data_IF_153068884578
#
_entry.id   IF_153068884578
#
_cell.length_a   1.000
_cell.length_b   1.000
_cell.length_c   1.000
_cell.angle_alpha   90.00
_cell.angle_beta   90.00
_cell.angle_gamma   90.00
#
_symmetry.space_group_name_H-M   'P 1'
#
loop_
_entity.id
_entity.type
_entity.pdbx_description
1 polymer ?
#
# COMPACT_ATOMS: atom_id res chain seq x y z
N UNK A 1 -24.04 -55.94 -6.28
CA UNK A 1 -23.59 -54.80 -6.20
C UNK A 1 -22.79 -54.29 -5.46
N UNK A 2 -21.78 -54.09 -6.02
CA UNK A 2 -20.60 -53.36 -5.74
C UNK A 2 -20.09 -52.05 -7.11
N UNK A 3 -19.71 -50.93 -6.80
CA UNK A 3 -19.40 -49.81 -7.58
C UNK A 3 -19.00 -48.73 -7.32
N UNK A 4 -19.92 -48.18 -6.25
CA UNK A 4 -19.98 -46.73 -5.71
C UNK A 4 -19.29 -46.35 -4.94
N UNK A 5 -17.88 -46.97 -4.74
CA UNK A 5 -16.98 -46.53 -3.76
C UNK A 5 -15.77 -45.95 -4.75
N UNK A 6 -15.59 -45.88 -6.23
CA UNK A 6 -14.72 -45.65 -6.33
C UNK A 6 -14.83 -43.93 -6.98
N UNK A 7 -15.81 -43.49 -7.34
CA UNK A 7 -16.15 -42.07 -7.97
C UNK A 7 -16.26 -41.09 -6.43
N UNK A 8 -16.64 -41.58 -5.34
CA UNK A 8 -16.51 -40.64 -4.52
C UNK A 8 -14.98 -39.74 -3.83
N UNK A 9 -13.59 -40.74 -4.10
CA UNK A 9 -12.16 -40.52 -3.72
C UNK A 9 -11.63 -39.50 -4.78
N UNK A 10 -12.62 -39.35 -6.28
CA UNK A 10 -11.82 -38.23 -6.95
C UNK A 10 -12.70 -37.08 -7.34
N UNK A 11 -13.66 -36.95 -6.69
CA UNK A 11 -14.09 -35.54 -6.56
C UNK A 11 -13.58 -34.71 -5.37
N UNK A 12 -12.99 -35.34 -4.93
CA UNK A 12 -12.48 -34.60 -3.63
C UNK A 12 -10.96 -33.82 -3.78
N UNK A 13 -10.04 -34.12 -4.86
CA UNK A 13 -8.88 -33.78 -5.01
C UNK A 13 -9.47 -32.69 -6.49
N UNK A 14 -10.26 -32.12 -6.75
CA UNK A 14 -10.43 -31.04 -7.75
C UNK A 14 -10.86 -29.78 -6.89
N UNK A 15 -10.94 -29.22 -5.81
CA UNK A 15 -11.36 -28.47 -4.98
C UNK A 15 -10.32 -27.69 -4.23
N UNK A 16 -8.85 -27.52 -4.72
CA UNK A 16 -8.12 -27.23 -3.74
C UNK A 16 -7.15 -25.93 -4.84
N UNK A 17 -7.63 -26.01 -6.12
CA UNK A 17 -6.99 -25.08 -6.82
C UNK A 17 -7.11 -23.91 -7.30
N UNK A 18 -8.37 -23.41 -6.75
CA UNK A 18 -8.64 -21.77 -6.96
C UNK A 18 -8.55 -20.66 -5.66
N UNK A 19 -8.03 -21.01 -4.74
CA UNK A 19 -7.74 -20.08 -3.48
C UNK A 19 -6.70 -18.88 -4.11
N UNK A 20 -7.12 -18.07 -5.24
CA UNK A 20 -6.88 -16.66 -5.79
C UNK A 20 -7.15 -15.76 -4.91
N UNK A 21 -6.21 -15.70 -3.76
CA UNK A 21 -6.26 -14.27 -2.69
C UNK A 21 -6.76 -13.51 -3.82
N UNK A 22 -7.76 -12.69 -3.93
CA UNK A 22 -8.02 -11.38 -5.06
C UNK A 22 -7.56 -10.22 -4.31
N UNK A 23 -6.37 -10.15 -3.85
CA UNK A 23 -5.71 -8.92 -3.28
C UNK A 23 -5.30 -7.69 -4.28
N UNK A 24 -5.86 -6.17 -4.06
CA UNK A 24 -5.79 -5.10 -4.45
C UNK A 24 -4.29 -4.84 -4.32
N UNK A 25 -3.52 -4.28 -5.34
CA UNK A 25 -1.94 -3.77 -5.19
C UNK A 25 -2.38 -2.31 -5.08
N UNK A 26 -1.48 -1.62 -4.08
CA UNK A 26 -1.72 -0.32 -3.81
C UNK A 26 -0.39 0.58 -4.15
N UNK A 27 0.01 1.23 -5.04
CA UNK A 27 1.01 1.69 -5.36
C UNK A 27 1.48 3.32 -3.81
N UNK A 28 2.74 3.29 -3.29
CA UNK A 28 3.19 4.25 -2.39
C UNK A 28 4.30 4.84 -2.98
N UNK A 29 4.01 6.71 -3.16
CA UNK A 29 4.84 7.17 -4.02
C UNK A 29 5.04 8.63 -3.55
N UNK A 30 5.89 9.50 -4.00
CA UNK A 30 6.04 10.14 -3.60
C UNK A 30 7.45 11.29 -2.83
N UNK A 31 7.75 12.11 -2.31
CA UNK A 31 9.09 12.59 -1.84
C UNK A 31 9.23 12.80 -0.49
N UNK A 32 9.97 12.58 0.21
CA UNK A 32 10.53 12.42 1.54
C UNK A 32 12.29 12.95 1.80
N UNK A 33 12.71 12.97 3.01
CA UNK A 33 14.08 13.32 3.15
C UNK A 33 14.53 12.16 2.70
N UNK A 34 15.96 12.16 2.99
CA UNK A 34 16.52 10.80 2.47
C UNK A 34 16.63 10.15 4.03
N UNK A 35 16.24 8.73 4.54
CA UNK A 35 16.30 8.60 5.51
C UNK A 35 15.64 8.14 6.33
N UNK A 36 14.33 9.47 5.79
CA UNK A 36 13.28 9.33 6.78
C UNK A 36 12.42 7.50 6.65
N UNK A 37 11.77 7.46 7.88
CA UNK A 37 11.07 6.14 7.84
C UNK A 37 9.68 5.92 7.70
N UNK A 38 9.12 5.42 6.56
CA UNK A 38 7.82 5.48 6.09
C UNK A 38 7.56 3.75 6.65
N UNK A 39 6.35 3.48 7.42
CA UNK A 39 5.89 2.40 8.48
C UNK A 39 4.62 2.41 7.84
N UNK A 40 3.84 1.29 7.76
CA UNK A 40 2.23 1.37 6.93
C UNK A 40 1.79 0.39 8.07
N UNK A 41 0.48 0.29 9.04
CA UNK A 41 -0.04 -0.15 9.39
C UNK A 41 -1.24 -1.05 9.52
N UNK A 42 -1.44 -1.72 8.82
CA UNK A 42 -2.93 -2.37 9.12
C UNK A 42 -3.60 -3.18 10.44
N UNK A 43 -4.37 -2.90 11.28
CA UNK A 43 -4.96 -3.25 12.33
C UNK A 43 -3.92 -3.22 13.46
N UNK A 44 -3.07 -2.19 13.24
CA UNK A 44 -2.21 -1.93 14.53
C UNK A 44 -1.15 -3.10 14.16
N UNK A 45 -1.21 -4.17 12.88
CA UNK A 45 -0.13 -4.65 12.33
C UNK A 45 1.29 -4.14 11.36
N UNK A 46 2.87 -3.82 10.84
CA UNK A 46 3.04 -3.58 9.97
C UNK A 46 3.24 -4.33 9.20
N UNK A 47 2.89 -3.83 8.38
CA UNK A 47 2.48 -4.40 6.81
C UNK A 47 4.02 -3.62 5.79
N UNK A 48 4.05 -2.32 5.99
CA UNK A 48 5.17 -2.59 5.31
C UNK A 48 6.30 -1.64 5.92
N UNK A 49 7.55 -1.72 5.82
CA UNK A 49 8.22 -0.40 6.02
C UNK A 49 9.60 -0.43 5.55
N UNK A 50 10.20 0.67 5.22
CA UNK A 50 11.28 1.02 4.82
C UNK A 50 11.93 2.68 5.10
N UNK A 51 13.20 2.20 4.44
CA UNK A 51 13.95 3.83 4.61
C UNK A 51 13.69 4.26 2.96
N UNK A 52 13.71 5.80 3.02
CA UNK A 52 13.59 6.63 1.90
C UNK A 52 15.20 6.36 1.56
N UNK A 53 15.35 6.09 0.65
CA UNK A 53 16.74 5.91 -0.06
C UNK A 53 16.69 6.50 -1.83
N UNK A 54 17.73 6.80 -2.52
CA UNK A 54 17.59 7.12 -4.17
C UNK A 54 18.34 8.84 -3.92
N UNK A 55 18.69 9.44 -5.42
CA UNK A 55 18.80 10.38 -5.80
C UNK A 55 18.66 11.72 -4.95
N UNK A 56 19.20 12.82 -4.58
CA UNK A 56 18.82 13.53 -3.67
C UNK A 56 18.58 15.22 -4.79
N UNK A 57 17.39 15.74 -4.56
CA UNK A 57 17.27 17.00 -5.37
C UNK A 57 18.17 18.20 -4.47
N UNK A 58 17.73 19.51 -5.53
CA UNK A 58 18.10 20.73 -4.78
C UNK A 58 17.33 21.07 -3.16
N UNK A 59 16.44 20.60 -2.76
CA UNK A 59 15.83 20.70 -1.35
C UNK A 59 15.93 19.54 -0.16
N UNK A 60 17.15 18.54 -0.90
CA UNK A 60 17.26 17.51 0.06
C UNK A 60 16.29 16.17 0.03
N UNK A 61 15.64 16.22 -0.96
CA UNK A 61 14.35 15.12 -0.87
C UNK A 61 14.69 14.30 -1.77
N UNK A 62 14.28 13.04 -1.68
CA UNK A 62 14.29 11.65 -2.56
C UNK A 62 13.04 11.33 -2.98
N UNK A 63 12.29 11.27 -4.39
CA UNK A 63 11.40 10.74 -4.95
C UNK A 63 11.89 9.13 -4.64
N UNK A 64 10.38 8.60 -4.30
CA UNK A 64 10.49 7.07 -4.28
C UNK A 64 8.99 6.62 -4.83
N UNK A 65 8.75 5.14 -5.16
CA UNK A 65 8.03 4.28 -5.43
C UNK A 65 8.14 2.76 -4.55
N UNK A 66 6.80 2.85 -4.44
CA UNK A 66 6.68 1.42 -3.35
C UNK A 66 5.44 0.50 -3.94
N UNK A 67 5.47 -0.77 -4.72
CA UNK A 67 4.36 -1.23 -4.69
C UNK A 67 4.44 -2.79 -4.51
N UNK A 68 5.27 -3.14 -3.26
CA UNK A 68 4.89 -4.33 -2.92
C UNK A 68 3.72 -4.86 -1.98
N UNK A 69 3.24 -3.21 -1.58
CA UNK A 69 1.79 -3.63 -0.76
C UNK A 69 0.35 -3.90 -1.37
N UNK A 70 0.11 -5.15 -0.89
CA UNK A 70 -1.36 -6.02 -1.20
C UNK A 70 -2.07 -5.53 -0.05
N UNK A 71 -3.54 -4.78 -0.44
CA UNK A 71 -4.29 -4.96 0.22
C UNK A 71 -5.82 -6.22 0.22
N UNK A 72 -6.09 -5.97 1.25
CA UNK A 72 -7.86 -6.99 1.05
C UNK A 72 -8.96 -6.00 -0.17
N UNK A 73 -9.64 -7.00 -0.90
CA UNK A 73 -10.48 -6.51 -1.63
C UNK A 73 -11.70 -5.49 -1.19
N UNK A 74 -11.72 -5.88 0.28
CA UNK A 74 -12.62 -4.65 0.77
C UNK A 74 -12.45 -3.35 1.23
N UNK A 75 -12.80 -2.48 2.07
CA UNK A 75 -12.36 -1.38 2.11
C UNK A 75 -11.43 -1.52 3.55
N UNK A 76 -10.03 -1.19 3.24
CA UNK A 76 -9.19 -1.28 4.20
C UNK A 76 -8.63 0.19 4.96
N UNK A 77 -8.12 0.46 6.08
CA UNK A 77 -7.48 1.38 6.85
C UNK A 77 -5.97 1.05 7.12
N UNK A 78 -5.90 1.75 6.77
CA UNK A 78 -4.26 1.89 6.98
C UNK A 78 -3.73 3.23 7.48
N UNK A 79 -3.33 2.64 8.36
CA UNK A 79 -2.16 4.25 9.35
C UNK A 79 -0.54 4.71 8.39
N UNK A 80 -0.23 5.53 8.19
CA UNK A 80 0.99 5.62 7.82
C UNK A 80 1.65 6.71 8.69
N UNK A 81 2.68 6.03 9.08
CA UNK A 81 3.64 7.09 9.85
C UNK A 81 5.40 7.36 9.12
N UNK A 82 5.57 8.47 9.32
CA UNK A 82 6.47 8.99 8.72
C UNK A 82 7.67 9.52 9.71
N UNK A 83 8.65 8.97 9.79
CA UNK A 83 9.16 9.67 11.11
C UNK A 83 10.70 9.68 10.24
N UNK A 84 10.94 11.21 10.55
CA UNK A 84 12.29 11.96 10.51
C UNK A 84 13.32 11.71 11.89
N UNK A 85 14.37 11.17 11.77
CA UNK A 85 15.18 11.23 12.67
C UNK A 85 14.88 11.25 14.26
N UNK A 86 13.71 10.12 14.69
CA UNK A 86 12.68 10.39 15.61
C UNK A 86 11.98 11.17 15.65
N UNK A 87 11.43 12.04 14.97
CA UNK A 87 10.77 12.97 14.79
C UNK A 87 9.39 12.27 13.84
N UNK A 88 8.22 12.33 14.42
CA UNK A 88 6.95 12.07 13.95
C UNK A 88 6.73 12.72 12.76
N UNK A 89 6.83 13.11 11.73
CA UNK A 89 6.43 14.00 10.56
C UNK A 89 5.08 13.95 10.68
N UNK A 90 4.40 12.85 9.99
CA UNK A 90 3.39 12.26 9.84
C UNK A 90 2.82 11.25 10.60
N UNK A 91 1.66 11.24 11.07
CA UNK A 91 1.31 10.43 11.45
C UNK A 91 -0.39 10.36 11.31
N UNK A 92 -0.93 9.36 10.39
CA UNK A 92 -2.05 9.33 9.56
C UNK A 92 -3.44 8.60 9.47
N UNK A 93 -4.51 8.31 9.49
CA UNK A 93 -5.22 6.93 9.10
C UNK A 93 -5.44 7.59 8.01
N UNK A 94 -5.77 6.77 7.15
CA UNK A 94 -6.07 6.50 5.40
C UNK A 94 -7.26 5.57 5.14
N UNK A 95 -8.46 5.56 4.46
CA UNK A 95 -9.55 4.45 4.43
C UNK A 95 -9.35 4.35 2.79
N UNK A 96 -9.25 3.12 2.72
CA UNK A 96 -9.19 3.03 0.88
C UNK A 96 -10.53 2.26 0.67
N UNK A 97 -11.52 2.87 -0.16
CA UNK A 97 -12.43 2.22 -0.29
C UNK A 97 -12.19 0.95 -0.98
N UNK A 98 -13.21 0.08 -1.07
CA UNK A 98 -13.12 -0.67 -2.28
C UNK A 98 -13.27 -0.99 -3.32
N UNK A 99 -14.35 0.41 -4.03
CA UNK A 99 -14.58 0.91 -5.30
C UNK A 99 -12.69 1.27 -5.77
N UNK A 100 -12.25 1.62 -4.96
CA UNK A 100 -10.81 1.94 -5.38
C UNK A 100 -10.30 0.62 -6.32
N UNK A 101 -9.99 0.67 -8.12
CA UNK A 101 -9.32 -0.71 -8.57
C UNK A 101 -7.62 -0.60 -8.65
N UNK A 102 -7.56 0.73 -8.65
CA UNK A 102 -5.94 0.80 -9.02
C UNK A 102 -5.58 2.24 -7.31
N UNK A 103 -5.56 1.64 -6.14
CA UNK A 103 -5.48 2.67 -4.89
C UNK A 103 -3.94 3.06 -5.33
N UNK A 104 -3.72 4.25 -5.27
CA UNK A 104 -2.17 4.80 -4.96
C UNK A 104 -2.60 6.03 -4.28
N UNK A 105 -1.33 6.08 -3.08
CA UNK A 105 -1.28 6.75 -2.31
C UNK A 105 0.23 7.91 -2.40
N UNK A 106 0.10 8.96 -2.39
CA UNK A 106 1.30 10.01 -2.96
C UNK A 106 1.51 11.12 -1.77
N UNK A 107 2.94 10.97 -1.23
CA UNK A 107 3.65 11.45 -0.28
C UNK A 107 3.76 13.17 -1.20
N UNK A 108 3.36 14.35 -0.64
CA UNK A 108 3.67 15.52 -1.56
C UNK A 108 4.35 15.87 -1.50
N UNK A 109 5.26 16.82 -2.23
CA UNK A 109 6.35 17.81 -2.40
C UNK A 109 5.88 18.52 -0.96
N UNK A 110 6.67 18.50 -0.04
CA UNK A 110 6.86 19.59 0.84
C UNK A 110 6.86 21.24 -0.07
N UNK A 111 5.89 21.84 0.64
CA UNK A 111 6.24 23.41 0.34
C UNK A 111 6.62 23.90 1.57
N UNK A 112 6.97 25.21 1.08
CA UNK A 112 7.37 26.09 2.26
C UNK A 112 6.83 26.82 3.30
N UNK A 113 5.23 26.31 3.21
CA UNK A 113 4.04 26.71 3.97
C UNK A 113 4.08 24.98 5.13
N UNK A 114 4.21 24.16 4.55
CA UNK A 114 4.57 22.54 4.94
C UNK A 114 5.76 21.78 5.58
N UNK A 115 6.85 23.22 5.52
CA UNK A 115 8.33 22.74 6.18
C UNK A 115 8.21 20.81 6.87
N UNK A 116 7.56 20.98 7.80
CA UNK A 116 7.48 20.00 9.08
C UNK A 116 6.38 19.06 8.92
N UNK A 117 5.57 19.70 8.45
CA UNK A 117 4.16 18.68 8.20
C UNK A 117 4.10 17.85 6.56
N UNK A 118 4.14 16.62 6.51
CA UNK A 118 3.55 16.22 5.03
C UNK A 118 2.35 16.14 5.20
N UNK A 119 2.27 15.97 3.75
CA UNK A 119 0.54 16.12 3.15
C UNK A 119 0.78 14.80 2.48
N UNK A 120 -0.23 13.65 2.63
CA UNK A 120 -0.79 12.96 1.53
C UNK A 120 -1.87 12.83 0.88
N UNK A 121 -1.97 12.59 -0.44
CA UNK A 121 -2.73 11.92 -1.34
C UNK A 121 -3.23 11.23 -1.21
N UNK A 122 -4.51 10.30 -1.49
CA UNK A 122 -5.23 9.06 -1.64
C UNK A 122 -6.10 9.39 -2.79
N UNK A 123 -5.93 8.39 -3.97
CA UNK A 123 -6.36 8.56 -5.18
C UNK A 123 -6.79 6.97 -5.71
N UNK A 124 -7.57 6.73 -6.83
CA UNK A 124 -7.43 6.07 -7.82
C UNK A 124 -6.86 6.70 -9.08
N UNK A 125 -6.01 5.74 -9.49
CA UNK A 125 -5.69 5.62 -10.98
C UNK A 125 -6.40 5.92 -11.91
N UNK A 126 -7.63 5.45 -12.03
CA UNK A 126 -8.42 5.48 -13.04
C UNK A 126 -9.48 7.06 -13.06
N UNK A 127 -8.92 7.52 -11.93
CA UNK A 127 -9.72 9.18 -12.18
C UNK A 127 -8.95 10.16 -12.79
N UNK A 128 -7.71 9.66 -13.21
CA UNK A 128 -7.49 10.60 -14.12
C UNK A 128 -7.07 10.47 -15.20
N UNK A 129 -7.52 11.13 -16.34
CA UNK A 129 -7.80 11.40 -17.61
C UNK A 129 -6.13 10.48 -18.43
N UNK A 130 -6.31 9.14 -19.10
CA UNK A 130 -4.72 9.33 -19.65
C UNK A 130 -5.18 9.39 -21.11
N UNK A 131 -4.03 10.10 -21.26
CA UNK A 131 -3.84 11.01 -22.14
C UNK A 131 -3.08 10.37 -23.27
#
# INVERSE_FOLDING_TARGET
MKNYKLIIGLFSSFCILTSCSNNRKIEITGYAYRNDKVVIFENRKEILNFKISGKIDEKKLCSFYESKLKIKPSNVELNFKIDSSGILVLDTCLVIPKEFKNPFVSIIYPSAKSKFKRKILLADDRMFVKD
#
